data_IF_438488992554
#
_entry.id   IF_438488992554
#
_cell.length_a   1.000
_cell.length_b   1.000
_cell.length_c   1.000
_cell.angle_alpha   90.00
_cell.angle_beta   90.00
_cell.angle_gamma   90.00
#
_symmetry.space_group_name_H-M   'P 1'
#
loop_
_entity.id
_entity.type
_entity.pdbx_description
1 polymer ?
#
# COMPACT_ATOMS: atom_id res chain seq x y z
N UNK A 1 8.03 10.29 -34.22
CA UNK A 1 7.08 9.58 -33.51
C UNK A 1 7.22 8.53 -32.78
N UNK A 2 8.09 8.08 -33.29
CA UNK A 2 8.73 6.37 -32.38
C UNK A 2 10.13 6.57 -31.85
N UNK A 3 11.03 7.54 -32.23
CA UNK A 3 12.26 7.66 -31.75
C UNK A 3 11.98 8.95 -30.23
N UNK A 4 10.51 9.19 -30.12
CA UNK A 4 10.31 10.03 -28.93
C UNK A 4 9.73 8.92 -27.83
N UNK A 5 9.20 8.25 -28.14
CA UNK A 5 9.19 7.00 -27.29
C UNK A 5 10.20 6.75 -26.24
N UNK A 6 11.22 6.23 -27.56
CA UNK A 6 12.25 5.67 -26.78
C UNK A 6 13.20 6.38 -26.19
N UNK A 7 13.19 7.73 -26.17
CA UNK A 7 13.28 8.16 -25.84
C UNK A 7 12.94 9.34 -24.47
N UNK A 8 11.41 8.92 -24.35
CA UNK A 8 10.81 8.74 -22.74
C UNK A 8 11.70 7.78 -22.13
N UNK A 9 11.42 6.32 -22.49
CA UNK A 9 11.78 5.05 -21.96
C UNK A 9 13.14 5.35 -21.12
N UNK A 10 14.61 5.99 -21.68
CA UNK A 10 15.95 6.25 -21.79
C UNK A 10 15.66 7.53 -20.32
N UNK A 11 15.27 8.60 -20.44
CA UNK A 11 15.33 9.67 -19.63
C UNK A 11 14.59 9.59 -18.55
N UNK A 12 14.60 8.55 -18.16
CA UNK A 12 13.78 8.60 -16.62
C UNK A 12 12.29 7.85 -16.70
N UNK A 13 12.00 7.26 -15.37
CA UNK A 13 10.40 6.29 -15.44
C UNK A 13 9.47 7.59 -15.21
N UNK A 14 9.25 8.35 -16.67
CA UNK A 14 7.67 9.18 -16.80
C UNK A 14 6.29 9.11 -16.04
N UNK A 15 5.48 9.77 -15.80
CA UNK A 15 4.36 9.20 -15.21
C UNK A 15 3.45 8.32 -16.24
N UNK A 16 3.86 8.31 -17.56
CA UNK A 16 3.14 7.18 -18.38
C UNK A 16 4.02 5.87 -18.31
N UNK A 17 5.24 5.68 -18.02
CA UNK A 17 5.94 4.40 -17.83
C UNK A 17 5.02 3.71 -16.64
N UNK A 18 5.05 4.63 -15.61
CA UNK A 18 4.71 4.01 -14.10
C UNK A 18 3.38 3.83 -14.41
N UNK A 19 2.07 4.23 -14.94
CA UNK A 19 0.81 4.02 -15.52
C UNK A 19 0.84 3.20 -16.42
N UNK A 20 1.51 2.20 -16.84
CA UNK A 20 2.16 1.60 -18.11
C UNK A 20 2.35 0.09 -17.08
N UNK A 21 3.33 0.12 -16.31
CA UNK A 21 3.73 -0.65 -15.30
C UNK A 21 2.06 -1.36 -14.79
N UNK A 22 1.94 -0.53 -13.87
CA UNK A 22 1.19 -0.13 -12.93
C UNK A 22 -1.07 -1.14 -13.88
N UNK A 23 -0.98 -0.89 -15.12
CA UNK A 23 -2.21 -1.76 -15.71
C UNK A 23 -1.32 -2.67 -16.26
N UNK A 24 -0.39 -3.18 -16.18
CA UNK A 24 0.30 -4.52 -16.50
C UNK A 24 -0.14 -5.58 -15.38
N UNK A 25 0.44 -4.74 -14.18
CA UNK A 25 0.52 -5.43 -13.06
C UNK A 25 -1.02 -5.92 -12.54
N UNK A 26 -1.88 -4.88 -13.02
CA UNK A 26 -3.44 -4.52 -12.36
C UNK A 26 -3.85 -6.22 -13.59
N UNK A 27 -3.63 -6.11 -14.68
CA UNK A 27 -3.93 -7.19 -15.85
C UNK A 27 -3.80 -8.92 -15.08
N UNK A 28 -2.19 -8.76 -15.06
CA UNK A 28 -1.84 -9.78 -14.37
C UNK A 28 -2.31 -10.48 -12.88
N UNK A 29 -2.31 -9.38 -11.92
CA UNK A 29 -2.81 -9.58 -10.08
C UNK A 29 -4.15 -9.45 -10.74
N UNK A 30 -4.67 -8.76 -11.47
CA UNK A 30 -6.31 -8.39 -11.19
C UNK A 30 -6.20 -6.82 -10.06
N UNK A 31 -7.19 -5.94 -10.86
CA UNK A 31 -7.50 -4.78 -9.85
C UNK A 31 -8.01 -5.36 -8.41
N UNK A 32 -8.32 -6.48 -7.94
CA UNK A 32 -8.57 -6.02 -6.63
C UNK A 32 -7.54 -6.99 -5.68
N UNK A 33 -6.35 -7.52 -6.58
CA UNK A 33 -5.97 -8.24 -5.59
C UNK A 33 -4.81 -7.16 -4.98
N UNK A 34 -4.25 -6.29 -5.41
CA UNK A 34 -3.38 -4.82 -4.77
C UNK A 34 -4.26 -4.17 -3.74
N UNK A 35 -5.30 -4.16 -3.76
CA UNK A 35 -5.96 -3.72 -2.59
C UNK A 35 -6.26 -4.52 -1.68
N UNK A 36 -6.16 -5.87 -1.82
CA UNK A 36 -6.68 -7.11 -0.57
C UNK A 36 -5.48 -7.19 0.02
N UNK A 37 -4.36 -7.48 -0.75
CA UNK A 37 -3.04 -7.07 -0.19
C UNK A 37 -2.09 -6.16 0.70
N UNK A 38 -2.69 -4.78 0.35
CA UNK A 38 -2.46 -4.02 1.15
C UNK A 38 -3.52 -3.86 2.21
N UNK A 39 -4.64 -4.16 2.32
CA UNK A 39 -5.26 -4.42 3.57
C UNK A 39 -4.99 -5.18 4.52
N UNK A 40 -4.48 -6.90 3.74
CA UNK A 40 -3.97 -7.83 4.53
C UNK A 40 -2.42 -6.84 5.49
N UNK A 41 -1.62 -6.35 4.61
CA UNK A 41 -0.59 -6.00 4.79
C UNK A 41 -0.28 -4.66 5.95
N UNK A 42 -1.15 -3.58 5.73
CA UNK A 42 -1.69 -2.86 6.48
C UNK A 42 -2.21 -3.30 8.55
N UNK A 43 -3.03 -4.50 8.29
CA UNK A 43 -3.34 -4.84 9.07
C UNK A 43 -2.54 -5.56 10.31
N UNK A 44 -1.11 -6.63 9.62
CA UNK A 44 0.01 -6.77 9.72
C UNK A 44 0.84 -5.95 10.57
N UNK A 45 1.08 -4.88 9.53
CA UNK A 45 1.99 -3.92 10.73
C UNK A 45 1.32 -3.08 11.63
N UNK A 46 -0.36 -2.75 11.44
CA UNK A 46 -0.69 -2.62 12.67
C UNK A 46 -0.82 -2.92 14.10
N UNK A 47 -1.01 -4.29 13.90
CA UNK A 47 -0.71 -5.70 14.78
C UNK A 47 0.78 -5.97 15.83
N UNK A 48 1.78 -5.84 14.21
CA UNK A 48 2.79 -5.86 14.52
C UNK A 48 3.24 -4.41 15.82
N UNK A 49 2.85 -3.22 15.07
CA UNK A 49 2.76 -1.91 15.87
C UNK A 49 2.43 -2.03 17.62
N UNK A 50 1.30 -2.67 17.62
CA UNK A 50 0.38 -2.58 18.75
C UNK A 50 1.15 -3.32 19.37
N UNK A 51 1.46 -4.92 19.32
CA UNK A 51 2.45 -5.97 20.37
C UNK A 51 3.58 -5.19 20.65
N UNK A 52 4.77 -4.29 19.62
CA UNK A 52 5.46 -3.89 19.75
C UNK A 52 5.33 -2.28 21.18
N UNK A 53 4.38 -1.91 20.86
CA UNK A 53 3.95 -0.57 21.66
C UNK A 53 3.84 -1.22 23.20
N UNK A 54 3.27 -2.22 23.46
CA UNK A 54 2.52 -2.90 24.77
C UNK A 54 1.42 -2.05 24.90
N UNK A 55 0.67 -1.48 23.81
CA UNK A 55 -0.92 -1.21 23.50
C UNK A 55 -1.79 -2.75 24.07
N UNK A 56 -1.37 -3.60 24.67
CA UNK A 56 -2.62 -4.16 25.40
C UNK A 56 -3.56 -3.13 25.52
N UNK A 57 -4.78 -3.66 24.89
CA UNK A 57 -6.32 -2.75 25.24
C UNK A 57 -6.22 -2.67 27.13
N UNK A 58 -5.57 -1.59 27.72
CA UNK A 58 -6.16 -1.11 28.99
C UNK A 58 -7.41 -0.60 28.47
N UNK A 59 -8.50 -1.26 29.31
CA UNK A 59 -9.85 -0.72 29.42
C UNK A 59 -9.65 0.47 30.19
N UNK A 60 -9.76 1.43 29.48
CA UNK A 60 -10.08 2.60 30.48
C UNK A 60 -11.05 3.12 31.42
N UNK A 61 -10.80 2.52 32.44
CA UNK A 61 -12.12 2.19 33.75
C UNK A 61 -12.32 3.60 33.81
N UNK A 62 -13.53 4.24 33.18
CA UNK A 62 -13.70 5.18 33.90
C UNK A 62 -13.89 5.09 35.19
N UNK A 63 -13.52 6.13 36.25
CA UNK A 63 -13.37 6.28 37.43
C UNK A 63 -15.25 6.36 37.85
N UNK A 64 -15.56 4.98 38.77
CA UNK A 64 -16.65 5.57 39.65
C UNK A 64 -16.30 6.70 40.42
N UNK A 65 -17.13 7.62 40.23
CA UNK A 65 -17.15 8.76 41.49
C UNK A 65 -18.66 8.58 42.56
N UNK A 66 -18.38 7.86 43.70
CA UNK A 66 -18.71 7.88 44.30
C UNK A 66 -18.80 9.02 45.42
#
# INVERSE_FOLDING_TARGET
MSTLLILGFLGGIGGTEIILIIVVLLLFFGGKRIPELAKGLGKGIREFKDATNGKSDEPKELPKKD
#
